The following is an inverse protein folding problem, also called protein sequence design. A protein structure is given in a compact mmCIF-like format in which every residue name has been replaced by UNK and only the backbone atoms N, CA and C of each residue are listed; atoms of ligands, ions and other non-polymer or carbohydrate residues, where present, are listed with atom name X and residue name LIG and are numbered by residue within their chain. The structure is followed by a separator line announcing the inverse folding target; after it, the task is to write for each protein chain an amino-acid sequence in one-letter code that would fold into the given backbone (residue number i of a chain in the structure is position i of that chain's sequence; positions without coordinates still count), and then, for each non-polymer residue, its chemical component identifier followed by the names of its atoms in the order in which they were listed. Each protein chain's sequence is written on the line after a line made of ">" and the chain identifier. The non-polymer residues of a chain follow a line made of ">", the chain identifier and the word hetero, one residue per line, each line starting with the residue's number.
data_IF_163067468563
#
_entry.id   IF_163067468563
#
_cell.length_a   1.000
_cell.length_b   1.000
_cell.length_c   1.000
_cell.angle_alpha   90.00
_cell.angle_beta   90.00
_cell.angle_gamma   90.00
#
_symmetry.space_group_name_H-M   'P 1'
#
loop_
_entity.id
_entity.type
_entity.pdbx_description
1 polymer ?
#
# COMPACT_ATOMS: atom_id res chain seq x y z
N UNK A 1 21.46 5.75 -1.31
CA UNK A 1 21.42 5.04 -2.24
C UNK A 1 19.74 4.81 -1.99
N UNK A 2 18.37 4.95 -2.86
CA UNK A 2 17.63 4.73 -2.83
C UNK A 2 17.21 3.26 -2.25
N UNK A 3 16.75 2.80 -0.74
CA UNK A 3 16.46 1.90 0.01
C UNK A 3 16.00 0.67 -0.59
N UNK A 4 16.42 0.11 -1.25
CA UNK A 4 16.71 -1.34 -2.05
C UNK A 4 15.16 -2.13 -1.83
N UNK A 5 15.16 -1.87 -0.54
CA UNK A 5 14.14 -2.44 0.79
C UNK A 5 12.94 -2.29 0.31
N UNK A 6 12.41 -0.95 0.02
CA UNK A 6 11.29 -0.71 -0.70
C UNK A 6 10.73 -0.68 -2.15
N UNK A 7 11.39 -0.69 -2.68
CA UNK A 7 11.46 -0.85 -4.59
C UNK A 7 10.35 -2.17 -4.73
N UNK A 8 10.24 -3.06 -4.32
CA UNK A 8 9.02 -3.52 -4.33
C UNK A 8 7.45 -3.20 -3.92
N UNK A 9 7.80 -2.39 -2.27
CA UNK A 9 6.74 -2.10 -2.05
C UNK A 9 5.86 -0.67 -2.85
N UNK A 10 6.58 0.06 -3.37
CA UNK A 10 6.61 1.03 -4.01
C UNK A 10 6.07 0.25 -5.49
N UNK A 11 6.10 -0.36 -6.15
CA UNK A 11 5.84 -1.20 -7.11
C UNK A 11 4.39 -1.62 -6.83
N UNK A 12 4.22 -2.59 -5.42
CA UNK A 12 2.82 -2.78 -5.47
C UNK A 12 1.69 -1.99 -5.17
N UNK A 13 2.35 -0.56 -4.73
CA UNK A 13 1.60 0.59 -4.59
C UNK A 13 0.83 0.97 -5.84
N UNK A 14 2.05 1.22 -6.55
CA UNK A 14 1.40 2.21 -7.69
C UNK A 14 0.42 0.71 -8.64
N UNK A 15 0.42 -0.75 -8.54
CA UNK A 15 -0.09 -1.65 -9.12
C UNK A 15 -1.21 -1.12 -8.81
N UNK A 16 -2.12 -1.05 -7.11
CA UNK A 16 -3.19 -0.83 -6.79
C UNK A 16 -3.81 0.75 -6.94
N UNK A 17 -2.92 1.63 -7.52
CA UNK A 17 -3.38 2.55 -7.80
C UNK A 17 -3.50 2.56 -9.74
N UNK A 18 -2.71 1.87 -10.58
CA UNK A 18 -3.23 1.86 -11.36
C UNK A 18 -5.04 0.27 -11.76
N UNK A 19 -5.25 -0.35 -10.34
CA UNK A 19 -5.89 -1.34 -10.86
C UNK A 19 -7.13 -0.34 -10.15
N UNK A 20 -6.95 0.99 -9.56
CA UNK A 20 -8.33 1.80 -9.23
C UNK A 20 -8.40 2.60 -10.20
N UNK A 21 -7.56 2.79 -10.81
CA UNK A 21 -7.70 3.88 -12.21
C UNK A 21 -8.47 2.82 -13.30
N UNK A 22 -8.24 1.37 -13.52
CA UNK A 22 -8.94 0.75 -14.31
C UNK A 22 -10.77 0.74 -13.61
N UNK A 23 -10.93 0.65 -12.65
CA UNK A 23 -11.96 1.03 -11.93
C UNK A 23 -12.19 -0.36 -11.64
N UNK A 24 -11.28 -1.74 -11.96
CA UNK A 24 -11.10 -2.61 -10.93
C UNK A 24 -11.02 -3.25 -9.00
N UNK A 25 -11.87 -2.54 -8.65
CA UNK A 25 -12.40 -2.40 -7.48
C UNK A 25 -11.96 -3.54 -6.39
N UNK A 26 -12.36 -4.64 -6.96
CA UNK A 26 -12.18 -6.34 -6.08
C UNK A 26 -10.45 -6.27 -6.33
N UNK A 27 -9.52 -6.13 -7.68
CA UNK A 27 -8.30 -6.35 -7.63
C UNK A 27 -7.67 -5.42 -6.94
N UNK A 28 -7.87 -4.47 -7.08
CA UNK A 28 -7.17 -3.36 -6.02
C UNK A 28 -7.72 -3.85 -4.48
N UNK A 29 -8.87 -4.03 -4.14
CA UNK A 29 -8.63 -4.15 -2.74
C UNK A 29 -8.11 -5.49 -2.24
N UNK A 30 -7.98 -6.68 -2.97
CA UNK A 30 -7.07 -8.11 -2.76
C UNK A 30 -5.68 -7.27 -2.69
N UNK A 31 -4.99 -6.69 -3.43
CA UNK A 31 -3.83 -6.28 -3.78
C UNK A 31 -3.42 -5.48 -2.96
N UNK A 32 -4.15 -4.53 -2.25
CA UNK A 32 -4.36 -3.77 -0.90
C UNK A 32 -4.10 -4.42 0.46
N UNK A 33 -4.70 -5.65 0.88
CA UNK A 33 -4.52 -6.73 1.69
C UNK A 33 -3.00 -6.89 1.40
N UNK A 34 -2.36 -7.47 0.54
CA UNK A 34 -1.25 -7.99 0.55
C UNK A 34 -0.12 -7.47 0.51
N UNK A 35 -0.56 -6.06 0.29
CA UNK A 35 0.88 -5.35 0.51
C UNK A 35 0.76 -4.56 2.02
N UNK A 36 -0.57 -4.06 2.42
CA UNK A 36 -0.88 -4.10 4.42
C UNK A 36 0.01 -5.28 5.26
N UNK A 37 -0.42 -6.45 4.76
CA UNK A 37 0.14 -7.43 5.18
C UNK A 37 1.75 -7.75 5.43
N UNK A 38 2.58 -7.05 3.91
CA UNK A 38 3.51 -6.68 3.89
C UNK A 38 4.34 -6.07 4.53
N UNK A 39 4.02 -4.93 4.36
CA UNK A 39 3.80 -3.77 5.28
C UNK A 39 4.20 -3.79 6.93
N UNK A 40 2.99 -4.32 7.55
CA UNK A 40 3.12 -4.98 9.20
C UNK A 40 4.12 -6.12 9.20
N UNK A 41 4.34 -7.16 8.49
CA UNK A 41 5.75 -7.46 8.42
C UNK A 41 7.13 -6.64 9.03
N UNK A 42 7.20 -5.63 8.08
CA UNK A 42 8.42 -4.48 7.59
C UNK A 42 8.30 -4.22 8.90
N UNK A 43 7.21 -3.62 9.61
CA UNK A 43 7.02 -2.54 10.59
C UNK A 43 7.40 -3.85 12.13
N UNK A 44 7.35 -4.97 12.01
CA UNK A 44 7.99 -6.35 13.16
C UNK A 44 9.25 -6.61 13.01
N UNK A 45 9.71 -6.53 12.00
CA UNK A 45 11.05 -6.38 11.74
C UNK A 45 12.12 -5.43 11.72
N UNK A 46 11.53 -4.07 12.00
CA UNK A 46 12.73 -2.86 11.88
C UNK A 46 12.91 -2.21 13.19
N UNK A 47 13.94 -1.96 13.47
CA UNK A 47 14.54 -1.24 14.77
C UNK A 47 15.24 0.37 14.12
N UNK A 48 15.19 0.71 12.79
CA UNK A 48 16.04 1.50 12.01
C UNK A 48 14.81 3.14 11.86
N UNK A 49 15.01 3.81 12.74
CA UNK A 49 14.03 5.34 12.88
C UNK A 49 13.98 5.13 10.99
N UNK A 50 14.94 5.68 10.59
CA UNK A 50 14.17 5.94 8.92
C UNK A 50 13.41 5.04 8.05
N UNK A 51 13.77 3.39 8.32
CA UNK A 51 12.93 2.50 8.16
C UNK A 51 11.49 2.60 8.78
N UNK A 52 10.98 3.02 10.09
CA UNK A 52 10.01 3.21 10.53
C UNK A 52 9.03 4.58 10.38
N UNK A 53 10.24 5.44 9.93
CA UNK A 53 9.34 6.58 9.13
C UNK A 53 8.79 6.42 8.01
N UNK A 54 9.89 5.35 6.61
CA UNK A 54 9.32 5.11 5.42
C UNK A 54 7.85 4.20 5.51
N UNK A 55 8.08 3.15 6.56
CA UNK A 55 6.69 2.49 6.97
C UNK A 55 5.68 3.59 7.34
N UNK A 56 5.70 4.08 7.99
CA UNK A 56 4.73 5.17 8.38
C UNK A 56 3.89 5.79 7.42
N UNK A 57 5.19 6.18 6.54
CA UNK A 57 4.16 6.69 5.32
C UNK A 57 3.38 5.93 4.33
N UNK A 58 3.84 4.50 4.02
CA UNK A 58 3.18 3.82 3.56
C UNK A 58 2.05 4.05 4.07
N UNK A 59 2.12 3.46 4.98
CA UNK A 59 0.73 3.03 6.13
C UNK A 59 -0.47 3.88 5.54
N UNK A 60 -0.28 5.76 5.77
CA UNK A 60 -1.07 6.60 5.51
C UNK A 60 -1.63 6.45 4.25
N UNK A 61 -0.52 6.28 3.12
CA UNK A 61 -1.43 5.70 1.45
C UNK A 61 -2.27 4.76 1.41
N UNK A 62 -1.46 3.89 1.76
CA UNK A 62 -2.60 2.92 1.97
C UNK A 62 -3.93 3.27 2.65
N UNK A 63 -4.18 3.60 4.12
CA UNK A 63 -5.00 3.62 4.22
C UNK A 63 -6.18 4.49 3.31
N UNK A 64 -5.59 5.60 2.43
CA UNK A 64 -5.79 6.82 1.63
C UNK A 64 -6.56 6.08 0.52
N UNK A 65 -5.47 4.88 -0.09
CA UNK A 65 -6.07 3.85 -1.46
C UNK A 65 -7.13 2.79 -0.74
N UNK A 66 -7.45 2.70 0.34
CA UNK A 66 -8.55 2.21 0.94
C UNK A 66 -9.51 2.69 0.56
N UNK A 67 -10.04 3.91 1.24
CA UNK A 67 -10.91 5.20 1.09
C UNK A 67 -11.40 5.20 -0.18
N UNK A 68 -10.44 5.83 -0.98
CA UNK A 68 -10.59 5.66 -2.66
C UNK A 68 -11.62 4.02 -3.44
N UNK A 69 -10.53 2.75 -3.06
CA UNK A 69 -11.46 1.93 -3.18
C UNK A 69 -12.95 1.27 -2.93
N UNK A 70 -13.53 1.97 -1.31
CA UNK A 70 -14.47 2.00 -0.52
C UNK A 70 -15.17 3.18 -1.46
N UNK A 71 -14.93 4.45 -1.95
CA UNK A 71 -15.77 5.23 -2.37
C UNK A 71 -15.91 4.72 -4.38
N UNK A 72 -14.89 3.87 -4.45
CA UNK A 72 -15.55 3.32 -6.15
C UNK A 72 -16.33 2.31 -5.59
N UNK A 73 -16.65 1.39 -4.88
CA UNK A 73 -17.61 0.24 -4.70
C UNK A 73 -18.71 0.63 -3.99
N UNK A 74 -18.83 1.92 -3.43
CA UNK A 74 -19.79 2.73 -2.83
C UNK A 74 -20.50 3.81 -3.55
N UNK A 75 -20.16 4.06 -4.95
CA UNK A 75 -21.46 4.34 -5.72
C UNK A 75 -21.94 3.45 -6.87
N UNK A 76 -23.25 3.12 -5.62
CA UNK A 76 -24.38 2.52 -6.14
C UNK A 76 -25.65 3.93 -6.08
#
# INVERSE_FOLDING_TARGET
>A
MENEKFIELKANVQEIIDLIAAKNAKEANNKLIEVSDQLDDFLDFSDEDEDLIEISKYQVLLNQLQQRIIALNGQL
#
